data_IF_473323997699
#
_entry.id   IF_473323997699
#
_cell.length_a   1.000
_cell.length_b   1.000
_cell.length_c   1.000
_cell.angle_alpha   90.00
_cell.angle_beta   90.00
_cell.angle_gamma   90.00
#
_symmetry.space_group_name_H-M   'P 1'
#
loop_
_entity.id
_entity.type
_entity.pdbx_description
1 polymer ?
#
# COMPACT_ATOMS: atom_id res chain seq x y z
N UNK A 1 1.91 -7.10 12.90
CA UNK A 1 3.35 -7.36 12.58
C UNK A 1 3.44 -6.32 11.32
N UNK A 2 3.85 -5.37 11.74
CA UNK A 2 4.62 -4.50 10.58
C UNK A 2 5.06 -5.07 9.57
N UNK A 3 5.16 -4.77 8.20
CA UNK A 3 5.35 -5.06 7.04
C UNK A 3 5.97 -4.38 6.06
N UNK A 4 6.82 -4.25 5.13
CA UNK A 4 6.55 -3.77 3.96
C UNK A 4 7.62 -4.15 2.52
N UNK A 5 7.37 -3.92 1.81
CA UNK A 5 8.56 -4.46 0.56
C UNK A 5 8.37 -3.20 -0.65
N UNK A 6 9.63 -3.94 -1.02
CA UNK A 6 10.27 -2.94 -2.39
C UNK A 6 10.53 -3.90 -3.56
N UNK A 7 9.83 -2.88 -5.02
CA UNK A 7 10.48 -3.88 -5.94
C UNK A 7 11.59 -3.16 -6.73
N UNK A 8 12.88 -3.85 -6.69
CA UNK A 8 13.90 -3.21 -7.50
C UNK A 8 14.27 -3.45 -9.04
N UNK A 9 13.29 -4.05 -9.72
CA UNK A 9 13.60 -4.90 -10.82
C UNK A 9 12.48 -4.74 -11.65
N UNK A 10 12.16 -4.47 -13.15
CA UNK A 10 11.10 -3.93 -13.85
C UNK A 10 10.13 -5.31 -13.91
N UNK A 11 11.26 -6.67 -13.65
CA UNK A 11 10.17 -8.19 -14.31
C UNK A 11 9.98 -8.95 -12.66
N UNK A 12 10.23 -8.24 -11.47
CA UNK A 12 9.53 -8.72 -10.36
C UNK A 12 8.15 -8.37 -10.51
N UNK A 13 7.70 -9.51 -9.65
CA UNK A 13 5.69 -9.41 -9.62
C UNK A 13 6.03 -10.04 -7.84
N UNK A 14 5.14 -9.10 -7.18
CA UNK A 14 4.80 -9.79 -6.02
C UNK A 14 3.04 -10.20 -5.40
N UNK A 15 2.85 -11.45 -5.00
CA UNK A 15 0.86 -11.96 -4.97
C UNK A 15 1.02 -11.27 -3.57
N UNK A 16 -0.28 -10.45 -3.23
CA UNK A 16 -0.77 -10.35 -1.84
C UNK A 16 -1.78 -11.05 -1.62
N UNK A 17 -1.49 -11.83 -0.43
CA UNK A 17 -2.92 -12.52 0.06
C UNK A 17 -3.27 -12.09 1.38
N UNK A 18 -4.88 -11.48 0.89
CA UNK A 18 -5.33 -10.91 2.61
C UNK A 18 -6.91 -12.00 2.63
N UNK A 19 -6.71 -11.83 4.17
CA UNK A 19 -7.79 -12.86 4.92
C UNK A 19 -8.95 -12.09 5.68
N UNK A 20 -10.07 -11.68 5.99
CA UNK A 20 -11.35 -11.93 5.03
C UNK A 20 -11.31 -11.11 3.29
N UNK A 21 -11.39 -11.96 2.51
CA UNK A 21 -11.75 -11.49 1.28
C UNK A 21 -12.87 -10.18 1.48
N UNK A 22 -12.48 -9.08 1.15
CA UNK A 22 -13.59 -7.77 0.57
C UNK A 22 -13.01 -6.38 0.48
N UNK A 23 -12.30 -6.54 2.21
CA UNK A 23 -11.52 -5.22 2.57
C UNK A 23 -10.48 -4.62 1.55
N UNK A 24 -9.78 -5.42 1.11
CA UNK A 24 -8.45 -5.17 0.78
C UNK A 24 -8.64 -4.60 -1.12
N UNK A 25 -9.89 -5.14 -1.56
CA UNK A 25 -10.32 -4.65 -2.82
C UNK A 25 -10.76 -3.44 -2.97
N UNK A 26 -11.57 -3.08 -1.91
CA UNK A 26 -11.60 -1.76 -2.27
C UNK A 26 -10.25 -0.92 -1.59
N UNK A 27 -9.58 -1.03 -1.24
CA UNK A 27 -7.97 -0.48 -1.13
C UNK A 27 -7.54 0.12 -2.34
N UNK A 28 -7.51 -1.57 -3.02
CA UNK A 28 -6.88 -1.78 -4.30
C UNK A 28 -7.71 -0.67 -5.58
N UNK A 29 -8.62 -0.55 -5.00
CA UNK A 29 -10.20 0.09 -5.80
C UNK A 29 -9.47 1.83 -6.06
N UNK A 30 -9.48 2.26 -4.85
CA UNK A 30 -9.42 3.80 -4.35
C UNK A 30 -7.87 3.98 -4.77
N UNK A 31 -6.75 3.23 -4.64
CA UNK A 31 -5.49 3.74 -4.73
C UNK A 31 -5.14 3.39 -6.17
N UNK A 32 -5.99 2.82 -7.15
CA UNK A 32 -5.69 2.30 -8.16
C UNK A 32 -6.18 3.73 -8.93
N UNK A 33 -7.13 5.02 -7.98
CA UNK A 33 -7.34 5.71 -8.82
C UNK A 33 -6.16 7.18 -8.75
N UNK A 34 -5.31 6.84 -8.18
CA UNK A 34 -3.88 8.04 -7.95
C UNK A 34 -3.13 8.17 -9.46
N UNK A 35 -3.78 9.21 -10.01
CA UNK A 35 -2.76 9.91 -11.07
C UNK A 35 -1.17 10.18 -10.74
N UNK A 36 -0.97 10.28 -9.38
CA UNK A 36 -0.18 10.88 -9.23
C UNK A 36 0.63 10.95 -8.20
N UNK A 37 1.93 10.82 -7.64
CA UNK A 37 1.98 10.23 -6.20
C UNK A 37 1.24 11.41 -5.28
N UNK A 38 0.52 10.39 -4.51
CA UNK A 38 0.21 11.54 -2.73
C UNK A 38 0.43 11.55 -1.81
N UNK A 39 -0.09 12.91 -1.38
CA UNK A 39 0.58 13.72 -0.03
C UNK A 39 0.69 12.29 0.86
N UNK A 40 1.65 12.39 2.01
CA UNK A 40 1.44 11.75 3.63
C UNK A 40 0.27 11.55 4.19
N UNK A 41 -0.67 12.86 3.98
CA UNK A 41 -1.47 12.92 5.17
C UNK A 41 -2.71 12.38 4.27
N UNK A 42 -2.17 11.81 2.70
CA UNK A 42 -3.92 11.28 2.07
C UNK A 42 -3.62 9.41 2.09
N UNK A 43 -2.03 9.37 2.04
CA UNK A 43 -1.87 7.34 2.26
C UNK A 43 -2.01 7.39 3.59
N UNK A 44 -2.12 8.22 4.84
CA UNK A 44 -2.12 8.21 6.09
C UNK A 44 -4.01 8.02 6.26
N UNK A 45 -4.74 8.53 5.63
CA UNK A 45 -6.26 8.86 5.24
C UNK A 45 -6.72 7.51 4.74
N UNK A 46 -6.02 7.37 3.45
CA UNK A 46 -6.66 6.15 3.10
C UNK A 46 -6.23 4.82 3.58
N UNK A 47 -5.37 4.57 4.21
CA UNK A 47 -4.44 3.52 4.79
C UNK A 47 -5.59 2.86 5.67
N UNK A 48 -5.83 4.47 6.79
CA UNK A 48 -6.68 4.16 7.84
C UNK A 48 -8.17 3.59 7.83
N UNK A 49 -8.66 4.29 6.42
CA UNK A 49 -10.00 3.97 5.88
C UNK A 49 -10.07 2.51 5.63
N UNK A 50 -9.36 1.77 5.43
CA UNK A 50 -9.04 0.21 5.21
C UNK A 50 -8.42 -0.63 6.39
N UNK A 51 -8.36 -0.25 7.37
CA UNK A 51 -8.23 -0.90 8.75
C UNK A 51 -6.77 -1.04 8.85
N UNK A 52 -5.87 -0.14 8.12
CA UNK A 52 -4.46 -0.49 8.05
C UNK A 52 -4.28 0.99 8.63
N UNK A 53 -2.65 0.90 9.33
CA UNK A 53 -1.38 2.14 9.96
C UNK A 53 -0.21 2.05 8.97
N UNK A 54 -0.20 3.38 8.67
CA UNK A 54 1.15 3.72 8.09
C UNK A 54 2.48 3.71 9.65
N UNK A 55 3.19 3.19 9.73
CA UNK A 55 4.00 3.28 11.09
C UNK A 55 5.30 3.49 10.87
N UNK A 56 5.67 4.03 9.54
CA UNK A 56 7.26 4.56 9.34
C UNK A 56 7.44 5.14 8.28
N UNK A 57 8.95 5.60 7.76
CA UNK A 57 8.99 6.09 6.63
C UNK A 57 9.33 5.06 5.03
N UNK A 58 9.30 5.07 4.17
CA UNK A 58 9.04 4.54 2.74
C UNK A 58 10.66 3.62 3.01
N UNK A 59 10.31 2.18 2.76
CA UNK A 59 11.95 1.45 2.27
C UNK A 59 13.13 2.58 1.03
N UNK A 60 14.38 2.17 1.59
CA UNK A 60 15.15 3.04 1.40
C UNK A 60 16.20 1.96 0.30
N UNK A 61 16.54 2.22 -0.98
CA UNK A 61 17.41 1.55 -1.77
C UNK A 61 18.57 2.33 -1.81
N UNK A 62 20.15 1.08 -1.32
CA UNK A 62 21.39 2.14 -0.95
C UNK A 62 21.66 1.69 -2.74
#
# INVERSE_FOLDING_TARGET
MPYAFIQLTERARMLVTYMPAGDMEGFFAETAQWTASPSKEEVARVFRAHGMEVVGPPLKVE
#
